data_IF_888752324287
#
_entry.id   IF_888752324287
#
_cell.length_a   1.000
_cell.length_b   1.000
_cell.length_c   1.000
_cell.angle_alpha   90.00
_cell.angle_beta   90.00
_cell.angle_gamma   90.00
#
_symmetry.space_group_name_H-M   'P 1'
#
loop_
_entity.id
_entity.type
_entity.pdbx_description
1 polymer ?
#
# COMPACT_ATOMS: atom_id res chain seq x y z
N UNK A 1 5.63 -7.31 -35.72
CA UNK A 1 5.53 -6.22 -36.69
C UNK A 1 6.68 -5.09 -36.45
N UNK A 2 7.21 -4.84 -37.48
CA UNK A 2 8.31 -3.74 -37.26
C UNK A 2 7.82 -2.53 -37.77
N UNK A 3 6.43 -1.89 -37.58
CA UNK A 3 5.98 -0.72 -37.81
C UNK A 3 6.13 0.44 -36.35
N UNK A 4 5.95 -0.26 -35.58
CA UNK A 4 6.06 0.45 -34.32
C UNK A 4 7.21 0.32 -33.31
N UNK A 5 8.16 -0.43 -33.22
CA UNK A 5 9.55 -0.98 -32.30
C UNK A 5 8.68 -1.19 -30.87
N UNK A 6 7.25 -1.71 -30.84
CA UNK A 6 6.74 -2.53 -29.81
C UNK A 6 6.89 -3.79 -29.94
N UNK A 7 6.91 -4.63 -29.13
CA UNK A 7 6.90 -5.88 -28.52
C UNK A 7 5.40 -6.83 -28.78
N UNK A 8 4.30 -6.90 -28.71
CA UNK A 8 3.34 -7.45 -29.11
C UNK A 8 2.82 -8.57 -28.86
N UNK A 9 1.66 -9.38 -27.96
CA UNK A 9 1.27 -10.44 -27.33
C UNK A 9 -0.33 -10.63 -27.96
N UNK A 10 -0.45 -11.63 -28.20
CA UNK A 10 -1.77 -12.12 -28.75
C UNK A 10 -1.98 -12.89 -27.39
N UNK A 11 -3.21 -12.02 -26.98
CA UNK A 11 -4.77 -12.89 -26.08
C UNK A 11 -6.14 -12.45 -26.79
N UNK A 12 -5.99 -13.03 -28.47
CA UNK A 12 -7.10 -12.82 -28.61
C UNK A 12 -7.27 -11.59 -29.76
N UNK A 13 -6.37 -10.52 -29.87
CA UNK A 13 -5.93 -9.81 -30.54
C UNK A 13 -4.23 -9.61 -30.33
N UNK A 14 -4.01 -9.19 -31.28
CA UNK A 14 -2.48 -8.37 -30.92
C UNK A 14 -2.63 -7.07 -30.20
N UNK A 15 -1.62 -7.17 -29.45
CA UNK A 15 -1.65 -5.79 -28.52
C UNK A 15 -0.04 -5.58 -27.89
N UNK A 16 0.46 -4.39 -27.69
CA UNK A 16 2.02 -4.34 -27.18
C UNK A 16 1.91 -4.93 -25.58
N UNK A 17 3.05 -5.51 -25.78
CA UNK A 17 3.65 -6.00 -24.83
C UNK A 17 4.15 -5.25 -23.93
N UNK A 18 3.83 -4.46 -22.88
CA UNK A 18 4.66 -3.70 -21.71
C UNK A 18 4.36 -2.24 -22.06
N UNK A 19 3.65 -1.70 -22.81
CA UNK A 19 3.63 -0.03 -23.08
C UNK A 19 2.94 0.13 -22.00
N UNK A 20 3.42 1.20 -21.57
CA UNK A 20 3.70 2.92 -21.21
C UNK A 20 2.52 3.03 -20.29
N UNK A 21 1.80 2.63 -19.31
CA UNK A 21 0.59 2.94 -18.69
C UNK A 21 1.56 3.08 -17.13
N UNK A 22 0.84 4.39 -16.63
CA UNK A 22 1.59 4.59 -15.17
C UNK A 22 1.09 3.33 -14.18
N UNK A 23 2.13 2.41 -13.94
CA UNK A 23 1.12 1.85 -12.69
C UNK A 23 1.24 2.12 -11.47
N UNK A 24 1.26 3.17 -11.36
CA UNK A 24 0.83 4.37 -10.28
C UNK A 24 -0.17 5.32 -10.91
N UNK A 25 -1.44 5.60 -10.29
CA UNK A 25 -2.50 6.22 -11.07
C UNK A 25 -2.68 7.33 -9.52
N UNK A 26 -2.87 8.74 -9.77
CA UNK A 26 -3.40 9.13 -8.43
C UNK A 26 -5.03 9.61 -9.15
N UNK A 27 -6.14 9.79 -7.46
CA UNK A 27 -6.83 10.63 -7.55
C UNK A 27 -6.52 11.14 -6.55
N UNK A 28 -7.92 12.41 -6.84
CA UNK A 28 -7.62 13.62 -5.48
C UNK A 28 -9.26 14.63 -5.60
N UNK A 29 -9.43 14.11 -3.90
CA UNK A 29 -10.70 15.12 -3.75
C UNK A 29 -10.78 15.73 -2.55
N UNK A 30 -11.84 16.03 -2.17
CA UNK A 30 -12.33 17.14 -1.03
C UNK A 30 -13.23 17.05 -0.41
N UNK A 31 -12.59 16.71 0.69
CA UNK A 31 -13.38 16.22 1.78
C UNK A 31 -14.63 17.65 2.38
N UNK A 32 -16.07 16.59 2.73
CA UNK A 32 -16.63 17.78 2.66
C UNK A 32 -17.21 18.13 4.39
N UNK A 33 -17.05 17.37 5.57
CA UNK A 33 -17.18 16.91 7.08
C UNK A 33 -18.01 16.56 6.89
N UNK A 34 -18.86 15.24 6.09
CA UNK A 34 -20.32 14.92 6.28
C UNK A 34 -20.38 13.30 5.26
N UNK A 35 -19.45 13.50 4.36
CA UNK A 35 -19.99 12.38 3.40
C UNK A 35 -18.73 11.21 3.58
N UNK A 36 -18.93 10.46 3.90
CA UNK A 36 -17.61 9.25 4.78
C UNK A 36 -16.91 8.42 3.73
N UNK A 37 -17.40 8.76 1.98
CA UNK A 37 -16.69 7.93 0.88
C UNK A 37 -16.33 9.17 -0.05
N UNK A 38 -15.55 8.27 -1.11
CA UNK A 38 -15.33 9.08 -2.37
C UNK A 38 -15.02 7.58 -4.01
N UNK A 39 -15.71 7.90 -4.44
CA UNK A 39 -15.75 6.45 -5.72
C UNK A 39 -14.68 7.17 -6.40
N UNK A 40 -14.22 5.84 -6.91
CA UNK A 40 -12.67 6.22 -7.22
C UNK A 40 -13.26 5.76 -8.77
N UNK A 41 -12.33 6.13 -10.08
CA UNK A 41 -12.76 5.65 -11.55
C UNK A 41 -12.23 4.76 -12.08
N UNK A 42 -11.65 3.65 -11.23
CA UNK A 42 -11.61 2.25 -11.62
C UNK A 42 -11.71 1.01 -10.09
N UNK A 43 -11.83 0.04 -10.27
CA UNK A 43 -12.24 -1.11 -9.63
C UNK A 43 -10.52 -1.58 -8.57
N UNK A 44 -10.24 -1.33 -7.56
CA UNK A 44 -9.01 -1.84 -7.58
C UNK A 44 -9.06 -3.61 -7.11
N UNK A 45 -8.26 -4.19 -7.51
CA UNK A 45 -7.69 -5.04 -7.13
C UNK A 45 -8.16 -5.85 -5.48
N UNK A 46 -7.50 -4.92 -4.58
CA UNK A 46 -7.51 -5.14 -2.97
C UNK A 46 -6.91 -3.52 -2.63
N UNK A 47 -7.68 -3.54 -1.50
CA UNK A 47 -6.92 -2.32 -0.74
C UNK A 47 -5.92 -2.13 -0.87
N UNK A 48 -4.88 -3.66 -0.21
CA UNK A 48 -3.58 -3.29 -0.35
C UNK A 48 -2.96 -2.32 -1.56
N UNK A 49 -3.76 -2.78 -3.02
CA UNK A 49 -3.54 -1.43 -4.38
C UNK A 49 -3.65 -0.41 -3.90
N UNK A 50 -4.14 -0.12 -2.82
CA UNK A 50 -4.20 1.66 -2.53
C UNK A 50 -3.34 2.30 -1.71
N UNK A 51 -3.18 3.40 -1.63
CA UNK A 51 -2.35 4.62 -0.44
C UNK A 51 -3.12 5.52 -0.31
N UNK A 52 -3.90 5.84 0.59
CA UNK A 52 -4.76 6.59 1.16
C UNK A 52 -3.76 7.57 2.14
N UNK A 53 -3.89 9.15 1.61
CA UNK A 53 -3.73 10.17 2.35
C UNK A 53 -4.95 11.08 2.71
N UNK A 54 -4.58 11.86 3.56
CA UNK A 54 -5.33 12.54 4.36
C UNK A 54 -4.52 14.43 4.36
N UNK A 55 -4.44 15.55 3.88
CA UNK A 55 -3.76 16.33 3.96
C UNK A 55 -1.98 15.68 4.48
N UNK A 56 -1.47 14.97 3.48
CA UNK A 56 -0.52 14.17 3.62
C UNK A 56 -0.04 12.86 4.56
N UNK A 57 -1.32 13.13 5.69
CA UNK A 57 -1.17 11.48 6.32
C UNK A 57 -1.68 10.36 5.90
N UNK A 58 -0.53 9.24 5.70
CA UNK A 58 -0.87 8.01 5.49
C UNK A 58 -2.41 7.73 6.24
N UNK A 59 -3.63 7.11 5.61
CA UNK A 59 -4.46 6.29 6.66
C UNK A 59 -4.33 4.92 6.44
N UNK A 60 -4.35 4.38 7.70
CA UNK A 60 -4.59 3.00 7.82
C UNK A 60 -5.32 2.14 7.09
N UNK A 61 -5.06 0.77 6.41
CA UNK A 61 -6.46 -0.16 6.05
C UNK A 61 -7.46 -0.18 7.34
N UNK A 62 -7.20 0.10 8.40
CA UNK A 62 -8.31 -0.63 9.36
C UNK A 62 -9.20 0.87 9.25
N UNK A 63 -8.56 2.39 8.58
CA UNK A 63 -9.48 3.66 8.94
C UNK A 63 -10.26 3.79 7.71
N UNK A 64 -10.59 2.38 6.79
CA UNK A 64 -11.57 2.61 5.76
C UNK A 64 -11.66 0.84 4.86
N UNK A 65 -13.04 1.23 4.46
CA UNK A 65 -13.18 -0.01 3.85
C UNK A 65 -13.20 0.07 1.57
N UNK A 66 -13.09 -0.50 1.12
CA UNK A 66 -12.76 -0.81 -0.17
C UNK A 66 -14.41 -1.48 -0.71
N UNK A 67 -15.19 -1.06 -1.03
CA UNK A 67 -15.97 -1.85 -2.06
C UNK A 67 -16.85 -1.45 -3.35
N UNK A 68 -15.70 -1.98 -4.13
CA UNK A 68 -15.81 -2.04 -5.79
C UNK A 68 -14.92 -0.96 -5.89
N UNK A 69 -15.58 0.28 -6.88
CA UNK A 69 -14.90 1.55 -6.51
C UNK A 69 -15.05 2.54 -5.44
N UNK A 70 -15.91 2.18 -4.68
CA UNK A 70 -15.67 2.81 -2.81
C UNK A 70 -15.33 3.16 -2.44
N UNK A 71 -14.66 3.70 -1.39
CA UNK A 71 -13.85 4.15 -0.60
C UNK A 71 -14.52 4.74 0.48
N UNK A 72 -14.59 4.12 1.58
CA UNK A 72 -15.68 4.24 2.89
C UNK A 72 -14.74 4.47 3.83
N UNK A 73 -14.68 5.75 4.38
CA UNK A 73 -13.77 5.98 5.58
C UNK A 73 -14.88 5.98 6.96
N UNK A 74 -13.73 5.29 8.03
CA UNK A 74 -14.46 5.36 9.27
C UNK A 74 -15.23 6.37 9.32
N UNK A 75 -14.24 7.69 9.47
CA UNK A 75 -14.94 8.97 9.77
C UNK A 75 -14.77 9.91 8.52
N UNK A 76 -16.04 11.03 8.39
CA UNK A 76 -16.09 11.75 7.03
C UNK A 76 -14.76 12.45 7.43
N UNK A 77 -14.23 12.70 6.17
CA UNK A 77 -12.93 13.61 6.37
C UNK A 77 -13.20 15.51 6.27
N UNK A 78 -12.85 15.72 7.26
CA UNK A 78 -13.31 16.91 7.18
C UNK A 78 -13.52 18.00 6.16
N UNK A 79 -14.42 18.93 6.11
CA UNK A 79 -14.27 19.92 5.22
C UNK A 79 -13.02 20.36 4.99
N UNK A 80 -13.31 20.91 3.49
CA UNK A 80 -12.00 21.42 2.77
C UNK A 80 -10.23 20.55 2.82
N UNK A 81 -10.43 19.30 3.68
CA UNK A 81 -9.16 18.10 3.47
C UNK A 81 -9.36 18.00 1.94
N UNK A 82 -7.78 17.80 1.73
CA UNK A 82 -7.45 17.07 0.49
C UNK A 82 -7.48 15.74 0.67
N UNK A 83 -7.89 14.91 0.06
CA UNK A 83 -7.65 13.32 -0.31
C UNK A 83 -7.53 13.09 -1.04
N UNK A 84 -6.00 12.54 -1.31
CA UNK A 84 -5.13 11.81 -2.38
C UNK A 84 -5.41 10.04 -2.06
N UNK A 85 -5.60 9.72 -3.21
CA UNK A 85 -5.80 7.80 -3.37
C UNK A 85 -4.87 7.66 -4.55
N UNK A 86 -3.47 7.07 -4.10
CA UNK A 86 -3.02 6.57 -5.21
C UNK A 86 -3.59 4.67 -5.25
N UNK A 87 -3.51 4.54 -6.53
CA UNK A 87 -3.86 2.95 -6.82
C UNK A 87 -2.53 2.68 -7.68
N UNK A 88 -1.93 1.52 -6.61
CA UNK A 88 -0.95 0.61 -7.70
C UNK A 88 -1.07 -0.34 -8.18
N UNK A 89 -1.03 -0.04 -9.91
CA UNK A 89 -1.91 -1.37 -10.21
C UNK A 89 -0.09 -2.32 -10.54
N UNK A 90 -0.32 -3.71 -10.19
CA UNK A 90 0.42 -4.57 -10.73
C UNK A 90 1.42 -4.87 -11.64
N UNK A 91 2.35 -4.22 -11.11
CA UNK A 91 3.65 -4.60 -12.50
C UNK A 91 3.62 -5.21 -13.96
N UNK A 92 3.03 -6.81 -13.42
CA UNK A 92 3.41 -8.15 -14.43
C UNK A 92 1.97 -9.05 -14.07
N UNK A 93 2.08 -9.45 -14.89
CA UNK A 93 1.59 -11.41 -13.76
C UNK A 93 2.17 -11.72 -12.75
N UNK A 94 1.90 -11.54 -11.61
CA UNK A 94 2.51 -12.16 -10.51
C UNK A 94 3.13 -11.20 -9.78
N UNK A 95 3.26 -9.80 -10.13
CA UNK A 95 3.60 -8.69 -8.97
C UNK A 95 2.96 -8.61 -8.23
N UNK A 96 2.91 -9.05 -6.78
CA UNK A 96 2.02 -8.60 -5.68
C UNK A 96 2.33 -7.04 -4.56
N UNK A 97 1.37 -6.80 -4.15
CA UNK A 97 1.53 -5.45 -2.75
C UNK A 97 1.38 -6.26 -1.77
N UNK A 98 1.55 -6.54 -0.89
CA UNK A 98 1.48 -7.15 0.70
C UNK A 98 1.67 -6.30 1.55
N UNK A 99 0.24 -5.49 2.42
CA UNK A 99 0.45 -5.31 3.48
C UNK A 99 0.40 -5.87 4.95
N UNK A 100 1.05 -5.69 5.72
CA UNK A 100 1.10 -6.41 7.55
C UNK A 100 0.71 -5.20 8.33
N UNK A 101 0.04 -5.41 8.73
CA UNK A 101 -0.51 -4.14 10.35
C UNK A 101 -0.14 -5.01 10.99
N UNK A 102 0.07 -4.34 12.58
CA UNK A 102 0.19 -4.60 13.44
C UNK A 102 -0.24 -3.52 14.83
N UNK A 103 -0.48 -3.81 15.93
CA UNK A 103 -1.09 -3.33 16.90
C UNK A 103 -0.78 -3.54 17.85
N UNK A 104 -1.50 -3.35 19.21
CA UNK A 104 -1.72 -3.98 20.62
C UNK A 104 -2.52 -4.91 20.47
N UNK A 105 -3.53 -5.30 19.96
CA UNK A 105 -4.19 -5.96 19.75
C UNK A 105 -4.45 -7.21 18.77
N UNK A 106 -2.80 -7.19 17.97
CA UNK A 106 -2.59 -8.29 16.64
C UNK A 106 -1.69 -9.34 17.54
N UNK A 107 -2.20 -10.52 17.57
CA UNK A 107 -1.83 -11.76 18.60
C UNK A 107 0.01 -12.04 18.63
N UNK A 108 -0.04 -11.96 19.87
CA UNK A 108 1.71 -12.72 20.34
C UNK A 108 2.02 -13.43 18.94
N UNK A 109 3.55 -13.46 18.90
CA UNK A 109 4.14 -11.91 19.48
C UNK A 109 4.34 -11.08 18.39
N UNK A 110 3.53 -10.99 17.55
CA UNK A 110 3.50 -9.53 17.09
C UNK A 110 2.88 -8.17 17.33
N UNK A 111 2.38 -8.49 18.70
CA UNK A 111 1.82 -7.50 19.15
C UNK A 111 2.39 -6.21 19.14
N UNK A 112 2.24 -5.11 19.31
CA UNK A 112 2.77 -3.78 19.15
C UNK A 112 2.64 -3.40 20.93
N UNK A 113 3.59 -2.99 21.71
CA UNK A 113 3.63 -3.14 23.29
C UNK A 113 4.63 -2.01 23.63
N UNK A 114 5.34 -1.42 23.04
CA UNK A 114 6.05 -0.52 23.35
C UNK A 114 7.91 -0.54 23.61
N UNK A 115 7.69 -2.17 23.82
CA UNK A 115 9.26 -2.66 24.18
C UNK A 115 9.83 -3.71 22.67
N UNK A 116 8.84 -4.08 21.85
CA UNK A 116 9.27 -4.91 20.89
C UNK A 116 9.68 -3.82 19.39
N UNK A 117 10.70 -4.29 19.39
CA UNK A 117 11.56 -4.45 17.94
C UNK A 117 11.36 -4.63 17.01
N UNK A 118 11.05 -6.37 16.91
CA UNK A 118 11.10 -7.38 16.10
C UNK A 118 9.67 -8.00 15.90
N UNK A 119 9.10 -7.80 14.08
CA UNK A 119 7.41 -8.28 14.08
C UNK A 119 8.02 -9.12 13.04
N UNK A 120 7.46 -10.22 12.77
CA UNK A 120 7.48 -11.01 11.63
C UNK A 120 6.56 -10.60 10.45
N UNK A 121 6.82 -10.45 9.21
CA UNK A 121 6.45 -10.12 7.96
C UNK A 121 5.78 -11.56 7.70
N UNK A 122 4.65 -11.45 6.43
CA UNK A 122 3.96 -12.36 5.91
C UNK A 122 4.98 -12.80 5.18
N UNK A 123 5.37 -11.92 4.03
CA UNK A 123 6.07 -12.06 2.93
C UNK A 123 7.60 -11.44 3.24
N UNK A 124 8.83 -12.23 2.61
CA UNK A 124 10.20 -11.67 2.62
C UNK A 124 10.25 -10.56 1.49
N UNK A 125 10.55 -9.52 1.58
CA UNK A 125 10.97 -8.32 1.09
C UNK A 125 12.04 -8.72 0.25
N UNK A 126 12.64 -8.77 -1.24
CA UNK A 126 13.60 -8.47 -1.67
C UNK A 126 14.47 -7.87 -1.48
N UNK A 127 14.99 -6.81 -1.32
CA UNK A 127 15.25 -5.74 -0.67
C UNK A 127 14.86 -5.04 0.82
N UNK A 128 15.57 -4.18 1.38
CA UNK A 128 14.66 -3.44 2.48
C UNK A 128 14.14 -2.27 1.77
N UNK A 129 14.91 -1.69 0.35
CA UNK A 129 14.00 -1.04 -0.41
C UNK A 129 12.59 -1.17 -1.14
N UNK A 130 12.25 -2.95 -1.28
CA UNK A 130 11.01 -2.85 -1.48
C UNK A 130 9.55 -2.68 -0.47
N UNK A 131 10.20 -2.45 0.84
CA UNK A 131 9.42 -1.85 1.65
C UNK A 131 8.84 -0.45 1.78
N UNK A 132 7.70 -0.16 2.40
CA UNK A 132 7.39 1.65 2.49
C UNK A 132 6.61 0.96 3.83
N UNK A 133 7.03 1.46 5.45
CA UNK A 133 6.71 1.25 6.73
C UNK A 133 5.98 2.43 7.24
N UNK A 134 4.77 2.95 7.89
CA UNK A 134 4.44 3.12 8.21
C UNK A 134 3.79 3.42 10.01
N UNK A 135 4.09 4.23 10.82
CA UNK A 135 4.26 3.99 12.25
C UNK A 135 3.18 5.29 12.65
N UNK A 136 1.36 4.72 12.87
CA UNK A 136 0.17 5.87 12.74
C UNK A 136 0.59 6.92 11.43
N UNK A 137 0.80 6.41 10.58
CA UNK A 137 0.04 7.02 9.10
C UNK A 137 2.02 7.99 8.87
N UNK A 138 2.86 8.19 9.86
CA UNK A 138 3.97 8.45 9.55
C UNK A 138 5.17 7.82 9.09
N UNK A 139 5.36 8.14 7.63
CA UNK A 139 6.33 7.29 7.24
C UNK A 139 7.44 7.04 7.76
N UNK A 140 8.28 5.95 7.64
CA UNK A 140 9.75 5.33 8.49
C UNK A 140 10.69 5.62 7.44
N UNK A 141 11.74 6.54 7.50
CA UNK A 141 12.80 6.34 7.36
C UNK A 141 13.53 4.95 7.26
N UNK A 142 14.15 4.62 6.17
CA UNK A 142 15.44 2.94 6.00
C UNK A 142 16.19 2.70 6.77
N UNK A 143 16.75 4.37 7.27
CA UNK A 143 17.46 4.21 8.54
C UNK A 143 17.19 3.79 9.75
N UNK A 144 15.65 3.76 10.08
CA UNK A 144 15.33 4.09 11.54
C UNK A 144 14.95 2.21 11.09
N UNK A 145 15.07 0.94 10.34
CA UNK A 145 14.79 -0.13 10.39
C UNK A 145 15.50 -0.82 9.52
N UNK A 146 15.52 -2.06 9.83
CA UNK A 146 16.14 -3.27 8.50
C UNK A 146 15.25 -4.49 8.60
N UNK A 147 15.84 -4.53 7.38
CA UNK A 147 15.13 -6.05 7.27
C UNK A 147 15.43 -7.54 6.88
N UNK A 148 15.36 -8.43 7.40
CA UNK A 148 16.20 -9.98 7.23
C UNK A 148 15.49 -10.64 6.90
N UNK A 149 15.23 -11.92 5.68
CA UNK A 149 14.04 -12.63 5.46
C UNK A 149 12.46 -12.34 5.51
N UNK A 150 11.90 -12.48 6.59
CA UNK A 150 10.38 -12.35 6.89
C UNK A 150 10.60 -11.78 8.68
N UNK A 151 11.76 -11.06 8.06
CA UNK A 151 11.83 -10.02 9.91
C UNK A 151 12.06 -8.63 9.67
N UNK A 152 11.11 -7.63 10.00
CA UNK A 152 11.50 -6.34 9.84
C UNK A 152 11.83 -6.39 11.77
N UNK A 153 12.81 -5.22 11.62
CA UNK A 153 13.28 -4.81 13.19
C UNK A 153 13.37 -2.85 13.24
N UNK A 154 13.26 -2.63 13.95
CA UNK A 154 13.11 -0.95 14.15
C UNK A 154 14.29 -0.75 14.69
N UNK A 155 14.65 0.22 14.98
CA UNK A 155 15.77 1.03 15.42
C UNK A 155 15.40 0.98 17.21
N UNK A 156 14.04 1.71 16.61
CA UNK A 156 13.74 1.87 18.56
C UNK A 156 12.04 1.33 18.38
N UNK A 157 11.23 0.29 19.59
CA UNK A 157 10.57 0.09 19.73
C UNK A 157 9.35 0.95 19.42
N UNK A 158 8.51 0.23 18.23
CA UNK A 158 6.36 1.72 17.81
C UNK A 158 6.13 1.42 19.41
N UNK A 159 5.69 2.72 19.72
CA UNK A 159 4.83 3.20 20.74
C UNK A 159 3.57 2.29 20.87
N UNK A 160 3.60 1.63 22.20
CA UNK A 160 2.44 0.61 22.68
C UNK A 160 1.44 0.42 21.98
N UNK A 161 0.65 1.80 21.98
CA UNK A 161 -1.10 2.33 21.15
C UNK A 161 -0.42 2.73 19.39
N UNK A 162 0.18 2.24 19.05
CA UNK A 162 0.08 2.62 17.86
C UNK A 162 0.08 1.57 16.69
N UNK A 163 -0.22 2.38 15.52
CA UNK A 163 -0.59 1.24 14.41
C UNK A 163 0.80 1.09 13.74
N UNK A 164 1.29 -0.06 13.14
CA UNK A 164 2.38 -0.53 12.14
C UNK A 164 2.13 -0.60 11.16
N UNK A 165 2.03 -0.01 9.99
CA UNK A 165 1.62 -0.88 8.35
C UNK A 165 3.33 -0.94 7.98
N UNK A 166 3.85 -1.88 7.31
CA UNK A 166 4.52 -2.51 6.29
C UNK A 166 4.11 -2.59 4.85
N UNK A 167 4.21 -2.12 3.51
CA UNK A 167 4.00 -2.62 2.44
C UNK A 167 5.39 -2.96 1.84
N UNK A 168 4.88 -3.89 1.18
CA UNK A 168 6.06 -5.26 0.50
C UNK A 168 5.46 -5.10 -0.87
N UNK A 169 6.61 -4.47 -1.46
CA UNK A 169 6.31 -5.00 -2.79
C UNK A 169 7.23 -6.06 -3.53
N UNK A 170 6.56 -6.83 -4.30
CA UNK A 170 7.43 -7.80 -4.73
C UNK A 170 7.27 -8.04 -5.99
N UNK A 171 8.36 -8.40 -6.71
CA UNK A 171 8.09 -8.97 -8.18
C UNK A 171 8.57 -10.42 -8.51
N UNK A 172 7.49 -10.91 -9.22
CA UNK A 172 7.84 -12.56 -9.74
C UNK A 172 8.77 -12.10 -10.72
N UNK A 173 9.92 -13.30 -10.78
CA UNK A 173 10.72 -13.16 -11.70
C UNK A 173 9.60 -14.43 -12.93
N UNK A 174 9.98 -13.50 -13.90
CA UNK A 174 9.34 -14.65 -15.20
C UNK A 174 10.87 -15.21 -15.41
N UNK A 175 10.49 -16.25 -15.46
CA UNK A 175 11.19 -17.65 -15.94
C UNK A 175 11.29 -18.10 -17.04
#
# INVERSE_FOLDING_TARGET
NTDNNLFEGYSGSWGGIGGGESNFTTQTFTGNGSQAYVDLNQIPNSEDNLMVFIEGVYQNKTDYVLNGARLTFDTAPANTRTIVVHHVKALVAGGNTNIDTYSSSTASPNNVNGSRVAFALSLAPITENNTQVFIDGVYQQKGSYATSGTTITFSEAPPASSTVEVMIFTQTSIN
#
